data_IF_139221403273
#
_entry.id   IF_139221403273
#
_cell.length_a   1.000
_cell.length_b   1.000
_cell.length_c   1.000
_cell.angle_alpha   90.00
_cell.angle_beta   90.00
_cell.angle_gamma   90.00
#
_symmetry.space_group_name_H-M   'P 1'
#
loop_
_entity.id
_entity.type
_entity.pdbx_description
1 polymer ?
#
# COMPACT_ATOMS: atom_id res chain seq x y z
N UNK A 1 22.87 -41.82 68.43
CA UNK A 1 22.60 -40.40 68.09
C UNK A 1 22.07 -40.00 66.40
N UNK A 2 21.17 -40.34 66.65
CA UNK A 2 20.13 -39.06 65.41
C UNK A 2 19.96 -37.96 65.16
N UNK A 3 20.16 -37.20 64.43
CA UNK A 3 20.33 -35.98 63.95
C UNK A 3 19.06 -35.29 63.53
N UNK A 4 17.91 -35.14 64.26
CA UNK A 4 16.63 -34.23 63.85
C UNK A 4 17.03 -32.76 62.79
N UNK A 5 16.24 -32.53 61.84
CA UNK A 5 16.81 -32.16 60.91
C UNK A 5 15.50 -31.32 60.80
N UNK A 6 15.73 -29.94 61.20
CA UNK A 6 15.07 -28.55 61.91
C UNK A 6 13.87 -28.02 60.88
N UNK A 7 12.92 -28.05 60.67
CA UNK A 7 12.04 -27.23 59.69
C UNK A 7 12.15 -25.73 60.03
N UNK A 8 12.80 -25.34 58.69
CA UNK A 8 12.83 -23.88 58.35
C UNK A 8 11.67 -23.39 57.76
N UNK A 9 10.68 -22.44 58.30
CA UNK A 9 9.74 -21.91 57.51
C UNK A 9 10.64 -20.94 56.82
N UNK A 10 9.96 -21.67 55.04
CA UNK A 10 10.42 -20.59 54.06
C UNK A 10 8.92 -19.76 53.74
N UNK A 11 8.91 -18.66 54.60
CA UNK A 11 8.19 -17.42 54.51
C UNK A 11 8.06 -17.35 52.89
N UNK A 12 6.90 -18.24 51.59
CA UNK A 12 7.01 -17.73 50.03
C UNK A 12 5.90 -16.15 50.28
N UNK A 13 6.75 -15.32 50.14
CA UNK A 13 6.15 -13.55 49.90
C UNK A 13 5.30 -14.27 48.66
N UNK A 14 4.34 -14.37 48.63
CA UNK A 14 3.31 -14.26 47.98
C UNK A 14 3.33 -12.87 47.19
N UNK A 15 4.02 -12.77 46.19
CA UNK A 15 3.71 -11.37 45.36
C UNK A 15 2.17 -11.69 45.06
N UNK A 16 1.34 -10.46 45.51
CA UNK A 16 0.07 -10.42 45.58
C UNK A 16 0.09 -9.79 44.22
N UNK A 17 -0.12 -10.85 42.70
CA UNK A 17 -0.39 -10.18 41.68
C UNK A 17 -1.63 -9.20 41.50
N UNK A 18 -1.20 -8.40 41.58
CA UNK A 18 -1.88 -7.20 41.37
C UNK A 18 -2.87 -6.92 40.04
N UNK A 19 -3.53 -8.42 39.92
CA UNK A 19 -4.47 -8.20 38.61
C UNK A 19 -5.70 -6.89 38.38
N UNK A 20 -5.11 -5.45 38.04
CA UNK A 20 -6.28 -4.97 37.93
C UNK A 20 -7.06 -5.10 37.04
N UNK A 21 -8.73 -5.17 37.00
CA UNK A 21 -9.43 -5.18 36.23
C UNK A 21 -9.24 -4.18 34.91
N UNK A 22 -9.60 -4.78 33.75
CA UNK A 22 -9.73 -3.53 32.48
C UNK A 22 -10.45 -2.52 32.87
N UNK A 23 -11.95 -2.33 33.70
CA UNK A 23 -12.35 -1.30 33.97
C UNK A 23 -11.60 -0.23 34.92
N UNK A 24 -10.64 -1.01 35.92
CA UNK A 24 -10.06 0.05 37.13
C UNK A 24 -9.00 0.91 36.05
N UNK A 25 -8.53 -0.10 35.00
CA UNK A 25 -7.29 0.14 34.16
C UNK A 25 -7.76 1.35 33.57
N UNK A 26 -9.07 1.90 32.53
CA UNK A 26 -9.80 2.70 31.80
C UNK A 26 -10.14 3.81 33.11
N UNK A 27 -10.06 3.47 34.17
CA UNK A 27 -10.44 4.68 35.30
C UNK A 27 -8.78 5.43 35.91
N UNK A 28 -7.64 4.73 35.82
CA UNK A 28 -6.29 5.45 35.92
C UNK A 28 -5.85 6.00 34.66
N UNK A 29 -6.24 5.01 33.06
CA UNK A 29 -6.08 6.41 32.71
C UNK A 29 -6.93 7.66 32.19
N UNK A 30 -8.12 7.36 32.68
CA UNK A 30 -9.03 8.48 32.77
C UNK A 30 -8.66 9.87 33.33
N UNK A 31 -8.18 9.55 34.22
CA UNK A 31 -7.82 9.95 36.06
C UNK A 31 -6.07 10.49 35.37
N UNK A 32 -5.43 9.87 34.76
CA UNK A 32 -3.92 10.77 34.50
C UNK A 32 -4.66 11.47 33.38
N UNK A 33 -5.45 11.54 32.22
CA UNK A 33 -5.89 12.53 31.06
C UNK A 33 -6.47 13.84 31.82
N UNK A 34 -7.27 13.57 32.91
CA UNK A 34 -7.81 14.59 33.27
C UNK A 34 -6.76 16.14 34.24
N UNK A 35 -5.94 14.92 35.15
CA UNK A 35 -4.67 15.36 35.88
C UNK A 35 -3.86 16.34 35.12
N UNK A 36 -3.84 16.07 33.99
CA UNK A 36 -2.84 17.09 32.93
C UNK A 36 -3.40 18.28 33.07
N UNK A 37 -4.90 18.51 33.16
CA UNK A 37 -5.36 20.11 32.88
C UNK A 37 -5.27 20.35 34.76
N UNK A 38 -5.19 19.83 35.50
CA UNK A 38 -5.08 19.93 36.93
C UNK A 38 -3.25 20.45 37.21
N UNK A 39 -2.55 20.66 35.91
CA UNK A 39 -0.90 20.80 36.57
C UNK A 39 -0.36 19.20 36.70
N UNK A 40 -0.48 18.35 37.12
CA UNK A 40 -0.20 17.14 37.35
C UNK A 40 0.04 16.28 35.85
N UNK A 41 1.44 15.92 35.61
CA UNK A 41 1.42 15.59 33.96
C UNK A 41 2.38 14.44 34.47
N UNK A 42 2.55 13.73 35.91
CA UNK A 42 3.60 12.76 36.01
C UNK A 42 2.87 11.19 35.94
N UNK A 43 1.61 10.89 35.57
CA UNK A 43 0.92 9.88 35.33
C UNK A 43 0.96 10.05 33.55
N UNK A 44 0.87 11.19 33.48
CA UNK A 44 0.51 11.43 31.78
C UNK A 44 1.76 11.13 31.36
N UNK A 45 2.82 11.80 31.24
CA UNK A 45 4.11 11.40 31.33
C UNK A 45 4.74 9.95 31.26
N UNK A 46 4.39 8.88 32.45
CA UNK A 46 4.55 7.76 32.41
C UNK A 46 3.58 7.20 31.72
N UNK A 47 2.98 7.39 31.08
CA UNK A 47 1.85 6.70 29.91
C UNK A 47 2.54 7.14 28.31
N UNK A 48 3.07 7.92 28.27
CA UNK A 48 3.42 8.71 27.15
C UNK A 48 4.93 8.01 27.38
N UNK A 49 5.49 7.65 28.01
CA UNK A 49 6.47 7.17 28.33
C UNK A 49 6.68 5.42 27.36
N UNK A 50 5.56 5.05 28.12
CA UNK A 50 5.29 3.14 27.86
C UNK A 50 4.68 3.53 26.07
N UNK A 51 4.31 4.64 25.34
CA UNK A 51 4.16 4.65 24.19
C UNK A 51 5.61 4.49 23.27
N UNK A 52 6.64 5.38 23.84
CA UNK A 52 7.72 5.43 23.13
C UNK A 52 8.76 4.17 23.27
N UNK A 53 8.81 3.53 22.80
CA UNK A 53 9.91 2.45 22.57
C UNK A 53 10.63 2.13 21.29
N UNK A 54 11.91 2.54 21.34
CA UNK A 54 12.85 2.50 20.32
C UNK A 54 13.47 0.93 19.81
N UNK A 55 13.30 0.33 20.93
CA UNK A 55 14.00 -1.50 21.19
C UNK A 55 13.06 -2.35 20.95
N UNK A 56 13.52 -3.54 20.62
CA UNK A 56 12.85 -4.72 21.14
C UNK A 56 12.00 -5.06 22.51
N UNK A 57 10.58 -5.11 22.71
CA UNK A 57 10.18 -4.81 23.86
C UNK A 57 10.67 -6.52 24.60
N UNK A 58 10.56 -6.22 25.71
CA UNK A 58 10.45 -7.94 26.21
C UNK A 58 8.76 -8.13 27.14
N UNK A 59 8.05 -9.34 26.97
CA UNK A 59 7.12 -10.05 27.21
C UNK A 59 6.17 -8.77 28.02
N UNK A 60 6.67 -8.57 29.41
CA UNK A 60 6.11 -7.78 30.01
C UNK A 60 5.98 -6.16 29.62
N UNK A 61 6.53 -5.54 28.97
CA UNK A 61 6.36 -4.05 28.39
C UNK A 61 5.46 -4.53 27.01
N UNK A 62 5.30 -5.44 26.57
CA UNK A 62 4.31 -5.82 25.59
C UNK A 62 3.27 -5.83 26.27
N UNK A 63 2.79 -6.49 27.40
CA UNK A 63 1.57 -6.97 27.87
C UNK A 63 1.07 -5.26 28.96
N UNK A 64 2.18 -4.58 29.15
CA UNK A 64 1.94 -3.16 29.74
C UNK A 64 1.45 -2.23 28.33
N UNK A 65 2.06 -2.31 27.30
CA UNK A 65 1.44 -1.63 25.94
C UNK A 65 0.24 -1.79 25.37
N UNK A 66 0.03 -3.37 25.28
CA UNK A 66 -1.60 -3.64 25.31
C UNK A 66 -2.29 -3.30 25.96
N UNK A 67 -2.07 -3.66 27.42
CA UNK A 67 -3.46 -2.87 28.11
C UNK A 67 -3.39 -1.37 28.29
N UNK A 68 -2.13 -0.61 27.87
CA UNK A 68 -2.33 0.75 28.19
C UNK A 68 -3.22 1.43 26.88
N UNK A 69 -3.07 0.40 25.74
CA UNK A 69 -3.83 1.20 24.35
C UNK A 69 -5.36 0.95 24.75
N UNK A 70 -5.32 -0.18 25.10
CA UNK A 70 -6.80 -0.89 25.27
C UNK A 70 -7.30 0.02 26.39
N UNK A 71 -6.77 0.24 27.51
CA UNK A 71 -7.28 0.85 28.81
C UNK A 71 -7.34 2.47 27.64
N UNK A 72 -6.83 3.43 27.20
CA UNK A 72 -6.41 4.53 26.37
C UNK A 72 -7.89 4.22 25.40
N UNK A 73 -7.91 3.29 24.71
CA UNK A 73 -9.58 3.04 24.32
C UNK A 73 -10.63 3.23 24.41
N UNK A 74 -10.61 3.04 25.75
CA UNK A 74 -12.04 3.30 26.82
C UNK A 74 -11.99 4.49 27.16
N UNK A 75 -10.84 5.33 27.02
CA UNK A 75 -10.61 7.11 27.63
C UNK A 75 -10.87 8.09 26.60
N UNK A 76 -11.47 7.73 25.24
CA UNK A 76 -10.85 8.29 23.97
C UNK A 76 -11.26 9.73 23.77
N UNK A 77 -12.64 9.96 24.92
CA UNK A 77 -12.98 11.24 25.17
C UNK A 77 -12.75 12.20 25.79
N UNK A 78 -11.62 11.28 26.63
CA UNK A 78 -11.57 12.37 27.43
C UNK A 78 -9.63 13.11 26.87
N UNK A 79 -9.61 12.68 26.08
CA UNK A 79 -8.49 13.01 24.67
C UNK A 79 -8.53 14.33 24.23
N UNK A 80 -7.73 15.28 24.40
CA UNK A 80 -7.76 16.62 23.45
C UNK A 80 -6.52 17.07 22.97
N UNK A 81 -6.57 17.68 22.13
CA UNK A 81 -5.59 18.01 21.40
C UNK A 81 -4.47 19.09 22.32
N UNK A 82 -5.20 20.29 22.74
CA UNK A 82 -4.25 20.96 23.01
C UNK A 82 -3.06 20.54 24.42
N UNK A 83 -3.81 19.53 25.34
CA UNK A 83 -3.52 19.04 26.56
C UNK A 83 -2.52 17.78 26.15
N UNK A 84 -3.20 17.09 25.19
CA UNK A 84 -2.64 15.85 25.01
C UNK A 84 -1.69 15.33 23.73
N UNK A 85 -1.03 16.71 23.35
CA UNK A 85 -0.24 16.51 22.11
C UNK A 85 0.57 15.44 21.68
N UNK A 86 1.40 15.49 22.99
CA UNK A 86 2.64 14.37 22.91
C UNK A 86 2.09 12.78 22.86
N UNK A 87 1.13 12.05 23.46
CA UNK A 87 0.53 11.64 23.53
C UNK A 87 0.06 11.08 22.46
N UNK A 88 -0.44 11.97 21.35
CA UNK A 88 -1.52 11.84 20.08
C UNK A 88 -0.18 11.62 19.15
N UNK A 89 0.69 12.00 19.02
CA UNK A 89 2.66 11.78 18.16
C UNK A 89 3.11 11.04 18.76
N UNK A 90 2.85 10.39 19.79
CA UNK A 90 3.14 8.83 20.21
C UNK A 90 2.57 7.74 19.38
N UNK A 91 1.07 8.00 19.53
CA UNK A 91 0.17 6.99 18.79
C UNK A 91 0.74 6.92 17.37
N UNK A 92 0.04 8.28 17.08
CA UNK A 92 0.56 8.43 15.55
C UNK A 92 1.82 8.10 14.63
N UNK A 93 2.88 8.35 15.27
CA UNK A 93 4.35 7.27 15.42
C UNK A 93 4.72 6.39 15.32
N UNK A 94 3.54 5.56 16.25
CA UNK A 94 3.51 3.43 15.84
C UNK A 94 3.91 3.39 14.52
N UNK A 95 4.19 2.12 13.94
CA UNK A 95 4.32 2.04 13.39
C UNK A 95 4.24 0.06 12.97
N UNK A 96 3.20 -0.52 12.24
CA UNK A 96 2.11 -1.98 13.22
C UNK A 96 3.92 -2.56 12.41
N UNK A 97 4.99 -2.24 11.34
CA UNK A 97 5.60 -3.33 11.40
C UNK A 97 6.69 -3.81 12.34
N UNK A 98 6.65 -2.87 13.23
CA UNK A 98 7.31 -2.89 14.51
C UNK A 98 7.01 -4.16 15.73
N UNK A 99 5.48 -4.47 15.56
CA UNK A 99 4.67 -4.87 16.42
C UNK A 99 4.31 -6.49 16.00
N UNK A 100 3.98 -6.94 17.55
CA UNK A 100 2.94 -8.26 16.99
C UNK A 100 1.61 -8.39 17.05
N UNK A 101 0.95 -9.34 16.86
CA UNK A 101 -0.20 -8.98 16.55
C UNK A 101 -1.23 -8.69 17.81
N UNK A 102 -1.09 -8.85 18.60
CA UNK A 102 -1.78 -8.34 20.20
C UNK A 102 -1.45 -6.97 19.94
N UNK A 103 -0.52 -6.32 20.62
CA UNK A 103 -0.66 -4.85 19.85
C UNK A 103 -0.33 -3.92 18.85
N UNK A 104 -0.78 -4.51 17.87
CA UNK A 104 -1.60 -4.31 16.98
C UNK A 104 -2.60 -3.84 16.45
N UNK A 105 -3.54 -5.16 16.92
CA UNK A 105 -4.83 -5.47 17.14
C UNK A 105 -5.28 -4.19 18.34
N UNK A 106 -4.61 -4.15 19.22
CA UNK A 106 -4.71 -2.88 20.28
C UNK A 106 -4.56 -1.63 19.99
N UNK A 107 -3.72 -1.46 19.04
CA UNK A 107 -3.44 0.10 18.66
C UNK A 107 -4.80 0.21 17.82
N UNK A 108 -5.25 -0.75 16.74
CA UNK A 108 -6.25 -0.72 16.03
C UNK A 108 -7.29 -0.08 16.36
N UNK A 109 -7.66 -1.00 17.44
CA UNK A 109 -8.81 -0.54 18.07
C UNK A 109 -9.22 0.92 18.79
N UNK A 110 -7.67 1.03 19.23
CA UNK A 110 -7.49 2.77 19.93
C UNK A 110 -7.63 3.95 18.66
N UNK A 111 -7.30 3.63 17.57
CA UNK A 111 -7.70 4.20 16.35
C UNK A 111 -8.61 4.20 15.66
N UNK A 112 -9.53 3.23 16.10
CA UNK A 112 -11.32 3.02 15.32
C UNK A 112 -11.56 4.16 16.07
N UNK A 113 -11.60 3.77 17.65
CA UNK A 113 -12.45 4.61 18.43
C UNK A 113 -12.01 5.68 18.50
N UNK A 114 -10.79 6.33 18.49
CA UNK A 114 -10.16 7.47 18.45
C UNK A 114 -11.28 8.50 17.09
N UNK A 115 -11.25 7.71 15.96
CA UNK A 115 -11.56 8.27 14.91
C UNK A 115 -13.02 8.43 15.08
N UNK A 116 -13.87 7.09 15.57
CA UNK A 116 -15.15 7.22 15.65
C UNK A 116 -15.48 8.63 16.71
N UNK A 117 -15.20 8.77 17.57
CA UNK A 117 -14.99 10.14 18.70
C UNK A 117 -15.26 11.25 18.64
N UNK A 118 -14.01 11.36 17.69
CA UNK A 118 -14.30 13.51 17.37
C UNK A 118 -13.50 13.39 15.84
N UNK A 119 -14.50 14.16 14.71
CA UNK A 119 -14.31 14.02 13.72
C UNK A 119 -12.84 14.62 13.29
N UNK A 120 -12.29 15.53 14.68
CA UNK A 120 -10.83 16.11 14.42
C UNK A 120 -9.84 15.14 14.22
N UNK A 121 -9.81 14.18 14.86
CA UNK A 121 -9.03 12.71 15.00
C UNK A 121 -8.92 12.06 13.40
N UNK A 122 -9.66 12.04 12.62
CA UNK A 122 -10.08 11.21 11.47
C UNK A 122 -8.72 11.36 10.44
N UNK A 123 -8.39 12.58 9.97
CA UNK A 123 -7.51 12.49 9.25
C UNK A 123 -5.65 12.53 9.45
N UNK A 124 -5.67 12.21 11.24
CA UNK A 124 -4.57 11.74 11.38
C UNK A 124 -4.47 10.18 11.70
N UNK A 125 -6.22 9.63 12.07
CA UNK A 125 -6.00 8.19 12.19
C UNK A 125 -5.58 7.85 10.70
N UNK A 126 -6.17 8.22 9.38
CA UNK A 126 -6.35 7.71 8.04
C UNK A 126 -4.76 7.79 7.42
N UNK A 127 -4.01 9.22 7.85
CA UNK A 127 -3.23 9.02 7.64
C UNK A 127 -1.84 8.26 8.13
N UNK A 128 -2.13 7.85 9.50
CA UNK A 128 -1.48 7.13 10.10
C UNK A 128 -1.59 5.96 9.79
N UNK A 129 -2.61 4.89 9.69
CA UNK A 129 -2.88 4.00 8.31
C UNK A 129 -2.44 4.03 7.37
N UNK A 130 -2.84 4.70 6.62
CA UNK A 130 -1.79 5.20 5.21
C UNK A 130 -0.33 5.02 5.24
N UNK A 131 0.20 5.50 6.41
CA UNK A 131 1.46 5.90 6.16
C UNK A 131 2.64 4.07 6.33
N UNK A 132 1.60 3.01 7.19
CA UNK A 132 1.62 1.86 7.02
C UNK A 132 1.80 1.34 5.81
N UNK A 133 1.26 1.80 4.93
CA UNK A 133 1.56 1.62 2.72
C UNK A 133 2.72 1.03 2.54
N UNK A 134 3.47 2.29 3.85
CA UNK A 134 5.28 2.00 3.10
C UNK A 134 5.79 1.02 4.22
N UNK A 135 6.10 0.03 4.02
CA UNK A 135 6.95 -0.73 5.27
C UNK A 135 8.52 0.29 5.56
N UNK A 136 8.86 -0.13 6.47
CA UNK A 136 10.53 0.44 6.84
C UNK A 136 11.27 -0.17 5.97
N UNK A 137 12.11 0.79 5.54
CA UNK A 137 13.35 0.37 5.09
C UNK A 137 14.17 -0.83 5.15
N UNK A 138 14.42 -1.17 6.88
CA UNK A 138 15.42 -2.14 6.92
C UNK A 138 14.30 -3.76 6.49
N UNK A 139 12.93 -3.43 6.55
CA UNK A 139 12.40 -4.51 6.13
C UNK A 139 12.37 -5.32 4.77
N UNK A 140 12.89 -4.46 3.95
CA UNK A 140 12.44 -5.04 2.65
C UNK A 140 13.15 -5.90 2.34
N UNK A 141 14.38 -6.63 2.60
CA UNK A 141 14.98 -7.45 1.92
C UNK A 141 14.62 -8.58 2.51
N UNK A 142 13.63 -8.93 4.19
CA UNK A 142 12.85 -9.39 4.68
C UNK A 142 11.57 -9.82 4.28
N UNK A 143 10.75 -8.75 3.44
CA UNK A 143 9.89 -8.99 2.87
C UNK A 143 9.91 -9.97 1.69
N UNK A 144 11.00 -9.45 0.77
CA UNK A 144 11.59 -10.99 -0.10
C UNK A 144 10.90 -12.36 -0.23
N UNK A 145 11.31 -12.90 1.55
CA UNK A 145 11.07 -14.00 1.79
C UNK A 145 9.57 -14.34 2.15
N UNK A 146 9.09 -15.67 2.03
CA UNK A 146 7.87 -16.50 2.66
C UNK A 146 7.39 -15.66 3.95
N UNK A 147 8.19 -15.69 5.00
CA UNK A 147 7.87 -14.81 6.58
C UNK A 147 7.71 -13.55 5.96
N UNK A 148 8.48 -13.07 5.64
CA UNK A 148 8.05 -11.70 5.34
C UNK A 148 6.92 -11.36 4.18
N UNK A 149 6.76 -12.00 3.95
CA UNK A 149 5.18 -11.75 2.89
C UNK A 149 3.86 -12.28 3.79
N UNK A 150 4.35 -13.43 4.34
CA UNK A 150 2.86 -13.61 5.65
C UNK A 150 2.98 -12.28 6.19
N UNK A 151 4.07 -11.49 6.94
CA UNK A 151 3.89 -10.74 7.72
C UNK A 151 3.72 -9.35 6.88
N UNK A 152 3.70 -9.12 5.78
CA UNK A 152 2.80 -7.82 5.16
C UNK A 152 1.45 -7.98 4.73
N UNK A 153 1.17 -9.45 4.49
CA UNK A 153 -0.56 -9.54 4.50
C UNK A 153 -1.04 -9.44 5.71
N UNK A 154 -0.34 -9.37 6.92
CA UNK A 154 -0.64 -9.59 7.91
C UNK A 154 -0.78 -8.43 8.82
N UNK A 155 -0.27 -7.37 7.89
CA UNK A 155 0.05 -5.91 8.44
C UNK A 155 -0.99 -5.27 7.43
N UNK A 156 -1.28 -5.74 6.24
CA UNK A 156 -2.02 -4.70 5.16
C UNK A 156 -3.42 -4.83 5.58
N UNK A 157 -3.92 -6.63 5.70
CA UNK A 157 -5.13 -6.98 5.57
C UNK A 157 -5.41 -6.35 6.73
N UNK A 158 -5.10 -5.90 8.20
CA UNK A 158 -5.01 -5.01 9.19
C UNK A 158 -5.90 -3.86 8.87
N UNK A 159 -4.51 -3.37 8.32
CA UNK A 159 -4.89 -1.62 8.09
C UNK A 159 -6.08 -1.79 7.21
N UNK A 160 -6.53 -2.40 6.09
CA UNK A 160 -7.39 -2.43 5.12
C UNK A 160 -8.68 -2.44 5.89
N UNK A 161 -8.60 -3.26 7.12
CA UNK A 161 -9.84 -3.76 7.79
C UNK A 161 -10.60 -2.24 8.70
N UNK A 162 -9.22 -2.21 9.35
CA UNK A 162 -9.21 -0.85 9.81
C UNK A 162 -9.65 0.54 9.37
N UNK A 163 -9.51 0.53 8.18
CA UNK A 163 -9.68 1.52 6.94
C UNK A 163 -11.44 1.73 6.96
N UNK A 164 -11.93 -0.01 6.52
CA UNK A 164 -13.12 -0.23 6.65
C UNK A 164 -14.05 0.32 7.78
N UNK A 165 -13.40 0.08 9.22
CA UNK A 165 -14.47 0.12 10.39
C UNK A 165 -14.23 1.40 10.19
N UNK A 166 -13.70 2.26 10.30
CA UNK A 166 -13.57 3.68 10.39
C UNK A 166 -14.28 4.44 9.27
N UNK A 167 -14.56 3.76 8.14
CA UNK A 167 -15.52 4.64 7.34
C UNK A 167 -16.83 4.20 7.37
N UNK A 168 -17.71 2.91 8.11
CA UNK A 168 -18.02 2.81 8.02
C UNK A 168 -19.24 3.60 9.93
N UNK A 169 -17.98 3.41 10.25
CA UNK A 169 -18.66 4.65 11.60
C UNK A 169 -18.49 5.78 11.30
N UNK A 170 -17.46 6.63 9.96
CA UNK A 170 -17.74 7.68 9.96
C UNK A 170 -17.48 8.20 8.69
N UNK A 171 -19.41 8.40 7.90
CA UNK A 171 -19.07 8.48 6.50
C UNK A 171 -18.39 9.90 5.77
N UNK A 172 -18.08 10.84 6.15
CA UNK A 172 -17.37 11.69 5.90
C UNK A 172 -15.33 11.31 5.54
N UNK A 173 -14.83 10.16 6.18
CA UNK A 173 -14.05 9.29 5.88
C UNK A 173 -13.26 9.07 4.91
N UNK A 174 -14.51 8.36 4.11
CA UNK A 174 -13.65 7.87 2.62
C UNK A 174 -13.69 8.98 1.96
N UNK A 175 -14.45 10.17 1.91
CA UNK A 175 -14.12 11.17 0.74
C UNK A 175 -12.54 11.91 1.06
N UNK A 176 -11.85 11.72 2.36
CA UNK A 176 -10.70 12.44 3.03
C UNK A 176 -9.93 11.25 2.37
N UNK A 177 -9.80 9.53 3.08
CA UNK A 177 -9.54 8.74 2.06
C UNK A 177 -8.28 9.08 1.01
N UNK A 178 -9.21 9.26 0.10
CA UNK A 178 -8.83 9.63 -1.37
C UNK A 178 -7.95 10.96 -1.56
N UNK A 179 -8.10 11.77 -0.86
CA UNK A 179 -7.02 12.95 -0.68
C UNK A 179 -5.80 12.24 0.03
N UNK A 180 -5.98 11.40 0.82
CA UNK A 180 -4.39 11.14 1.95
C UNK A 180 -3.74 10.15 0.95
N UNK A 181 -4.73 9.02 0.23
CA UNK A 181 -3.75 8.09 -0.18
C UNK A 181 -2.85 8.89 -1.67
N UNK A 182 -3.52 9.70 -2.41
CA UNK A 182 -3.09 10.19 -3.48
C UNK A 182 -1.94 11.45 -3.14
N UNK A 183 -1.83 12.16 -1.98
CA UNK A 183 -1.00 12.54 -1.45
C UNK A 183 0.21 12.16 -0.43
N UNK A 184 -0.05 11.34 -0.56
CA UNK A 184 1.40 10.21 0.42
C UNK A 184 1.73 9.04 -0.27
N UNK A 185 1.00 9.73 -1.62
CA UNK A 185 1.69 8.59 -3.03
C UNK A 185 3.12 8.92 -3.44
N UNK A 186 4.17 8.09 -3.30
CA UNK A 186 5.81 7.76 -3.30
C UNK A 186 5.97 8.74 -4.86
N UNK A 187 5.94 10.03 -5.11
CA UNK A 187 6.64 10.55 -6.57
C UNK A 187 7.79 11.11 -6.78
N UNK A 188 8.56 10.69 -5.52
CA UNK A 188 10.14 11.21 -6.39
C UNK A 188 11.47 10.59 -5.95
N UNK A 189 11.76 9.95 -7.10
CA UNK A 189 12.96 9.24 -6.77
C UNK A 189 14.36 9.76 -7.35
N UNK A 190 14.68 10.50 -6.21
CA UNK A 190 16.04 11.40 -6.17
C UNK A 190 17.21 10.25 -5.92
N UNK A 191 18.27 11.14 -6.44
CA UNK A 191 19.46 10.01 -6.93
C UNK A 191 20.20 9.37 -6.13
N UNK A 192 20.69 8.24 -6.29
CA UNK A 192 21.93 7.39 -6.48
C UNK A 192 22.28 6.44 -5.38
N UNK A 193 21.44 6.30 -4.20
CA UNK A 193 21.71 4.78 -2.97
C UNK A 193 20.46 4.46 -2.64
N UNK A 194 19.00 5.11 -2.53
CA UNK A 194 18.25 4.01 -1.90
C UNK A 194 17.00 3.43 -3.51
N UNK A 195 17.38 3.39 -4.27
CA UNK A 195 16.34 3.32 -5.67
C UNK A 195 15.65 2.24 -5.42
N UNK A 196 16.39 0.98 -5.43
CA UNK A 196 15.66 -0.51 -5.42
C UNK A 196 14.81 -0.11 -3.88
N UNK A 197 15.04 -0.11 -2.97
CA UNK A 197 14.69 0.14 -1.60
C UNK A 197 12.98 1.11 -1.71
N UNK A 198 13.29 2.17 -2.85
CA UNK A 198 12.27 3.33 -3.05
C UNK A 198 11.11 2.47 -3.75
N UNK A 199 11.78 1.65 -5.26
CA UNK A 199 10.97 0.96 -6.22
C UNK A 199 10.35 -0.14 -5.44
N UNK A 200 10.48 -0.75 -4.78
CA UNK A 200 9.80 -1.30 -3.68
C UNK A 200 8.08 -1.49 -2.35
N UNK A 201 9.27 0.36 -1.97
CA UNK A 201 8.31 0.95 -1.07
C UNK A 201 6.88 1.48 -2.45
N UNK A 202 7.03 1.88 -3.71
CA UNK A 202 5.96 2.39 -4.19
C UNK A 202 5.19 1.28 -5.18
N UNK A 203 5.63 -0.19 -5.59
CA UNK A 203 4.96 -1.03 -5.33
C UNK A 203 4.21 -1.32 -4.21
N UNK A 204 4.43 -1.75 -3.52
CA UNK A 204 3.88 -2.14 -2.17
C UNK A 204 2.63 -1.00 -2.17
N UNK A 205 2.77 0.16 -2.19
CA UNK A 205 1.89 1.16 -2.26
C UNK A 205 0.88 1.25 -3.10
N UNK A 206 1.66 1.11 -4.48
CA UNK A 206 0.47 0.78 -5.73
C UNK A 206 -0.47 -0.44 -5.31
N UNK A 207 0.18 -1.76 -5.03
CA UNK A 207 -0.68 -2.73 -4.72
C UNK A 207 -2.08 -2.58 -3.68
N UNK A 208 -1.47 -1.88 -2.36
CA UNK A 208 -2.58 -1.26 -1.46
C UNK A 208 -3.68 -0.45 -2.25
N UNK A 209 -3.33 0.38 -3.32
CA UNK A 209 -4.06 1.36 -3.84
C UNK A 209 -4.79 0.62 -4.90
N UNK A 210 -4.90 -0.33 -5.52
CA UNK A 210 -5.30 -1.27 -6.51
C UNK A 210 -6.42 -1.90 -5.84
N UNK A 211 -5.78 -2.36 -4.51
CA UNK A 211 -6.22 -3.49 -3.88
C UNK A 211 -7.79 -2.24 -2.97
N UNK A 212 -7.57 -0.63 -2.69
CA UNK A 212 -8.86 -0.42 -2.28
C UNK A 212 -10.17 0.09 -3.58
N UNK A 213 -8.80 -0.26 -4.40
CA UNK A 213 -9.98 0.34 -6.03
C UNK A 213 -10.97 -1.00 -6.06
N UNK A 214 -10.22 -2.30 -5.78
CA UNK A 214 -10.77 -3.50 -5.90
C UNK A 214 -11.73 -4.05 -4.27
N UNK A 215 -11.48 -3.06 -3.39
CA UNK A 215 -12.52 -3.37 -2.16
C UNK A 215 -14.01 -2.28 -2.42
N UNK A 216 -14.54 -2.60 -0.87
CA UNK A 216 -15.63 -1.98 -0.89
C UNK A 216 -15.67 -0.64 -0.98
N UNK A 217 -14.35 0.17 -1.46
CA UNK A 217 -14.49 1.52 -1.09
C UNK A 217 -14.48 2.10 -2.71
N UNK A 218 -14.33 1.22 -3.47
CA UNK A 218 -14.91 1.17 -5.16
C UNK A 218 -14.97 2.64 -5.63
N UNK A 219 -16.78 2.91 -5.02
CA UNK A 219 -17.64 3.67 -5.80
C UNK A 219 -17.32 5.12 -4.90
N UNK A 220 -16.63 5.85 -4.29
CA UNK A 220 -16.22 6.97 -3.87
C UNK A 220 -14.37 6.95 -3.94
N UNK A 221 -13.84 6.07 -4.04
CA UNK A 221 -12.48 6.13 -4.38
C UNK A 221 -11.31 5.39 -5.47
N UNK A 222 -12.28 4.64 -5.93
CA UNK A 222 -11.66 3.96 -7.24
C UNK A 222 -11.32 4.59 -8.19
N UNK A 223 -11.96 5.27 -8.33
CA UNK A 223 -11.73 6.27 -9.90
C UNK A 223 -10.50 7.15 -9.97
N UNK A 224 -10.29 7.81 -8.36
CA UNK A 224 -9.26 8.69 -7.90
C UNK A 224 -7.81 7.84 -8.18
N UNK A 225 -8.10 6.44 -7.55
CA UNK A 225 -6.90 5.62 -7.48
C UNK A 225 -6.21 5.34 -8.36
N UNK A 226 -7.08 4.81 -9.53
CA UNK A 226 -6.67 3.92 -11.05
C UNK A 226 -6.08 5.03 -11.54
N UNK A 227 -6.74 6.44 -11.77
CA UNK A 227 -6.45 7.75 -12.44
C UNK A 227 -4.93 8.01 -11.52
N UNK A 228 -4.70 7.93 -10.25
CA UNK A 228 -3.14 8.67 -9.71
C UNK A 228 -2.69 7.35 -9.92
N UNK A 229 -2.86 6.01 -10.21
CA UNK A 229 -1.59 4.77 -10.74
C UNK A 229 -1.32 5.06 -12.42
N UNK A 230 -2.23 5.71 -12.93
CA UNK A 230 -1.76 5.78 -14.85
C UNK A 230 -1.20 7.00 -14.53
N UNK A 231 -1.65 7.75 -14.31
CA UNK A 231 -0.80 9.25 -14.13
C UNK A 231 0.91 9.00 -13.51
N UNK A 232 0.68 8.21 -12.62
CA UNK A 232 2.21 7.60 -12.13
C UNK A 232 2.89 6.76 -13.46
N UNK A 233 2.31 5.85 -14.29
CA UNK A 233 2.68 5.19 -15.33
C UNK A 233 3.25 6.39 -16.24
N UNK A 234 2.71 7.24 -16.43
CA UNK A 234 2.47 8.30 -17.49
C UNK A 234 4.06 8.56 -17.22
N UNK A 235 4.09 9.45 -15.79
CA UNK A 235 5.39 10.31 -15.34
C UNK A 235 6.67 9.36 -14.88
N UNK A 236 6.73 8.14 -14.86
CA UNK A 236 7.88 7.18 -15.26
C UNK A 236 8.07 6.77 -16.55
N UNK A 237 7.18 6.68 -17.85
CA UNK A 237 7.02 6.31 -18.77
C UNK A 237 7.87 7.76 -19.55
N UNK A 238 8.00 8.64 -19.56
CA UNK A 238 8.07 10.16 -20.03
C UNK A 238 9.84 10.13 -19.60
N UNK A 239 9.47 9.64 -17.88
CA UNK A 239 11.00 9.77 -17.42
C UNK A 239 12.44 8.89 -18.27
N UNK A 240 11.87 7.77 -18.38
CA UNK A 240 12.20 6.68 -19.56
C UNK A 240 12.94 7.46 -21.42
N UNK A 241 14.34 7.80 -21.22
CA UNK A 241 14.56 8.75 -22.65
C UNK A 241 14.71 7.65 -23.46
N UNK A 242 14.98 7.93 -24.77
CA UNK A 242 15.43 7.24 -26.27
C UNK A 242 16.53 6.49 -26.01
N UNK A 243 17.68 7.34 -25.36
CA UNK A 243 19.06 6.90 -25.18
C UNK A 243 18.94 5.56 -24.06
N UNK A 244 18.37 5.58 -23.16
CA UNK A 244 17.91 4.44 -22.60
C UNK A 244 17.27 3.16 -22.82
N UNK A 245 16.64 3.29 -24.41
CA UNK A 245 16.27 2.05 -24.82
C UNK A 245 16.89 1.79 -26.03
N UNK A 246 17.11 2.55 -26.90
CA UNK A 246 18.23 2.58 -27.78
C UNK A 246 19.70 1.84 -27.39
N UNK A 247 19.90 2.02 -26.11
CA UNK A 247 21.65 1.47 -25.64
C UNK A 247 21.25 -0.09 -25.36
N UNK A 248 20.41 -1.00 -25.71
CA UNK A 248 20.59 -2.40 -25.36
C UNK A 248 20.45 -2.61 -27.58
N UNK A 249 21.57 -2.68 -27.33
CA UNK A 249 22.15 -3.16 -29.00
C UNK A 249 22.04 -5.07 -29.27
N UNK A 250 20.74 -5.43 -29.22
CA UNK A 250 20.38 -6.58 -29.95
C UNK A 250 19.49 -5.99 -31.19
N UNK A 251 19.31 -6.61 -32.50
CA UNK A 251 18.93 -6.02 -33.47
C UNK A 251 17.79 -7.16 -33.89
N UNK A 252 16.82 -7.34 -32.68
CA UNK A 252 15.55 -7.67 -32.60
C UNK A 252 14.79 -7.04 -31.47
N UNK A 253 14.11 -5.35 -32.40
CA UNK A 253 13.32 -4.85 -32.09
C UNK A 253 12.23 -6.14 -31.87
N UNK A 254 11.10 -5.78 -30.64
CA UNK A 254 10.00 -6.03 -30.71
C UNK A 254 9.01 -5.97 -31.72
N UNK A 255 9.03 -5.54 -32.45
CA UNK A 255 8.38 -4.95 -34.14
C UNK A 255 8.94 -5.58 -34.93
N UNK A 256 9.85 -6.53 -34.80
CA UNK A 256 10.31 -7.74 -36.07
C UNK A 256 8.91 -8.52 -36.78
N UNK A 257 7.59 -7.64 -37.16
CA UNK A 257 6.57 -8.16 -38.07
C UNK A 257 7.32 -8.70 -39.21
N UNK A 258 6.81 -10.55 -38.12
CA UNK A 258 7.67 -11.25 -39.62
C UNK A 258 6.57 -10.98 -40.89
N UNK A 259 7.08 -10.21 -41.99
CA UNK A 259 6.30 -10.39 -42.95
C UNK A 259 6.98 -11.50 -43.85
N UNK A 260 6.01 -12.22 -43.92
CA UNK A 260 6.16 -13.53 -45.00
C UNK A 260 6.49 -13.02 -46.49
N UNK A 261 8.33 -13.20 -46.51
CA UNK A 261 8.67 -13.40 -47.88
C UNK A 261 8.52 -14.27 -48.23
N UNK A 262 7.24 -14.41 -49.21
CA UNK A 262 7.27 -15.32 -50.06
C UNK A 262 8.02 -15.19 -51.47
N UNK A 263 9.13 -16.36 -51.24
CA UNK A 263 9.79 -16.94 -52.32
C UNK A 263 10.76 -18.32 -52.35
N UNK A 264 10.43 -18.77 -53.51
CA UNK A 264 10.76 -20.18 -53.80
C UNK A 264 11.85 -20.64 -53.47
N UNK A 265 12.10 -22.38 -53.09
CA UNK A 265 12.34 -22.88 -53.45
C UNK A 265 14.27 -23.57 -52.66
N UNK A 266 13.82 -24.53 -51.70
CA UNK A 266 14.53 -25.86 -52.49
C UNK A 266 14.39 -27.23 -51.58
N UNK A 267 13.67 -28.09 -51.71
CA UNK A 267 13.34 -29.32 -51.01
C UNK A 267 14.71 -29.80 -50.58
N UNK A 268 14.99 -30.36 -49.27
CA UNK A 268 15.65 -31.56 -48.45
C UNK A 268 14.75 -31.07 -47.60
N UNK A 269 14.68 -32.97 -47.50
CA UNK A 269 13.64 -33.81 -46.25
C UNK A 269 14.80 -34.12 -45.64
N UNK A 270 14.96 -34.26 -44.35
CA UNK A 270 15.26 -35.19 -43.18
C UNK A 270 14.58 -35.03 -41.99
N UNK A 271 14.08 -36.02 -41.61
CA UNK A 271 13.26 -36.24 -40.51
C UNK A 271 13.51 -36.07 -39.01
N UNK A 272 12.85 -35.47 -38.25
CA UNK A 272 12.41 -35.88 -36.70
C UNK A 272 12.77 -35.11 -35.87
N UNK A 273 11.79 -34.49 -34.54
CA UNK A 273 12.80 -34.02 -33.40
C UNK A 273 11.64 -32.37 -33.36
N UNK A 274 10.48 -32.65 -32.56
CA UNK A 274 9.53 -32.06 -31.89
C UNK A 274 9.89 -30.41 -32.01
N UNK A 275 8.84 -29.46 -32.29
CA UNK A 275 8.39 -28.03 -32.52
C UNK A 275 8.21 -27.68 -30.71
N UNK A 276 9.70 -28.12 -29.95
CA UNK A 276 9.62 -26.79 -28.90
C UNK A 276 9.73 -25.41 -29.11
N UNK A 277 8.10 -24.65 -29.24
CA UNK A 277 8.13 -23.48 -28.60
C UNK A 277 9.25 -23.12 -28.06
N UNK A 278 9.85 -22.51 -28.66
CA UNK A 278 10.93 -21.80 -27.36
C UNK A 278 10.25 -20.71 -26.11
N UNK A 279 9.87 -21.48 -25.23
CA UNK A 279 9.48 -21.22 -23.50
C UNK A 279 10.79 -20.23 -23.23
N UNK A 280 10.76 -19.27 -22.77
CA UNK A 280 11.11 -18.53 -22.16
C UNK A 280 12.13 -17.04 -23.06
N UNK A 281 11.00 -16.51 -22.61
CA UNK A 281 11.51 -14.88 -22.62
C UNK A 281 12.11 -14.91 -21.73
N UNK A 282 13.81 -15.15 -21.64
CA UNK A 282 14.03 -14.49 -20.49
C UNK A 282 14.15 -13.23 -20.60
N UNK A 283 13.26 -12.10 -19.65
CA UNK A 283 13.11 -11.02 -19.55
C UNK A 283 14.94 -11.00 -18.93
N UNK A 284 16.01 -10.57 -19.97
CA UNK A 284 17.01 -9.95 -19.36
C UNK A 284 16.12 -8.03 -18.82
N UNK A 285 16.06 -7.88 -17.82
CA UNK A 285 15.45 -6.49 -17.38
C UNK A 285 16.63 -5.23 -17.58
N UNK A 286 15.89 -4.65 -18.20
CA UNK A 286 16.21 -3.55 -18.46
C UNK A 286 17.23 -2.72 -17.18
N UNK A 287 18.08 -3.88 -16.72
CA UNK A 287 18.61 -3.68 -15.38
C UNK A 287 19.73 -2.79 -14.92
N UNK A 288 19.64 -1.59 -15.89
CA UNK A 288 20.27 -0.51 -15.20
C UNK A 288 19.64 0.83 -15.32
N UNK A 289 18.43 0.86 -15.40
CA UNK A 289 17.56 1.85 -15.16
C UNK A 289 15.97 1.34 -14.54
N UNK A 290 16.54 1.78 -13.18
CA UNK A 290 15.14 1.60 -12.30
C UNK A 290 13.82 2.02 -12.50
N UNK A 291 14.25 3.03 -13.12
CA UNK A 291 12.84 3.83 -13.35
C UNK A 291 11.97 2.78 -14.18
N UNK A 292 12.64 2.51 -15.35
CA UNK A 292 11.96 1.33 -15.97
C UNK A 292 11.51 -0.07 -15.48
N UNK A 293 11.99 -0.34 -14.67
CA UNK A 293 11.85 -2.04 -13.91
C UNK A 293 11.35 -1.47 -12.73
N UNK A 294 11.04 0.09 -12.49
CA UNK A 294 9.54 0.22 -11.82
C UNK A 294 8.43 0.61 -12.46
N UNK A 295 8.47 0.65 -14.00
CA UNK A 295 7.43 1.03 -14.47
C UNK A 295 7.18 -0.38 -15.10
N UNK A 296 7.81 -1.16 -15.39
CA UNK A 296 7.59 -2.94 -15.36
C UNK A 296 6.66 -3.64 -14.28
N UNK A 297 7.35 -3.38 -13.44
CA UNK A 297 6.37 -3.45 -11.57
C UNK A 297 5.13 -3.12 -11.84
N UNK A 298 5.35 -1.81 -11.64
CA UNK A 298 3.89 -0.97 -12.14
C UNK A 298 2.53 -1.92 -12.74
N UNK A 299 3.58 -1.75 -14.26
CA UNK A 299 2.29 -1.95 -15.61
C UNK A 299 2.00 -3.33 -14.89
N UNK A 300 3.13 -4.61 -14.52
CA UNK A 300 2.17 -5.95 -14.33
C UNK A 300 1.45 -6.15 -13.42
N UNK A 301 1.38 -5.25 -12.16
CA UNK A 301 0.51 -5.10 -11.13
C UNK A 301 -1.08 -4.95 -11.85
N UNK A 302 -1.11 -3.52 -13.01
CA UNK A 302 -2.02 -2.86 -12.84
C UNK A 302 -2.82 -3.59 -14.03
N UNK A 303 -1.89 -4.48 -14.87
CA UNK A 303 -2.69 -5.66 -15.90
C UNK A 303 -3.07 -7.04 -14.80
N UNK A 304 -2.45 -7.15 -14.15
CA UNK A 304 -3.52 -8.53 -13.07
C UNK A 304 -4.49 -7.92 -12.42
N UNK A 305 -4.28 -6.31 -11.87
CA UNK A 305 -5.65 -6.00 -11.32
C UNK A 305 -6.89 -5.95 -12.62
N UNK A 306 -6.54 -5.56 -14.02
CA UNK A 306 -7.08 -5.52 -15.05
C UNK A 306 -7.99 -6.57 -15.25
N UNK A 307 -7.08 -8.02 -14.93
CA UNK A 307 -7.77 -9.71 -15.38
C UNK A 307 -8.50 -9.74 -14.38
N UNK A 308 -8.35 -8.90 -12.88
CA UNK A 308 -9.16 -9.60 -11.68
C UNK A 308 -10.27 -8.48 -12.01
N UNK A 309 -10.53 -7.39 -12.73
CA UNK A 309 -11.36 -6.29 -13.08
C UNK A 309 -12.49 -7.69 -13.93
N UNK A 310 -11.99 -7.95 -14.95
CA UNK A 310 -12.64 -8.74 -15.81
C UNK A 310 -13.34 -10.07 -15.36
N UNK A 311 -12.47 -11.22 -14.60
CA UNK A 311 -13.04 -11.72 -13.63
C UNK A 311 -14.03 -11.70 -13.36
N UNK A 312 -14.44 -10.99 -12.30
CA UNK A 312 -15.30 -10.31 -11.54
C UNK A 312 -16.06 -9.16 -12.70
N UNK A 313 -16.46 -9.56 -13.68
CA UNK A 313 -17.06 -8.30 -14.71
C UNK A 313 -17.60 -7.13 -14.33
N UNK A 314 -16.59 -6.53 -13.58
CA UNK A 314 -16.36 -5.20 -13.62
C UNK A 314 -15.08 -4.53 -14.76
N UNK A 315 -14.98 -5.11 -15.91
CA UNK A 315 -13.85 -4.36 -16.55
C UNK A 315 -14.49 -3.13 -17.46
N UNK A 316 -15.43 -3.23 -17.72
CA UNK A 316 -16.18 -2.10 -18.31
C UNK A 316 -16.23 -0.33 -17.03
N UNK A 317 -16.60 -0.53 -16.23
CA UNK A 317 -16.64 0.28 -15.31
C UNK A 317 -15.05 0.65 -14.82
N UNK A 318 -14.00 0.27 -15.09
CA UNK A 318 -12.57 0.51 -14.81
C UNK A 318 -11.80 0.80 -15.73
N UNK A 319 -12.31 0.64 -17.13
CA UNK A 319 -12.44 0.87 -18.35
C UNK A 319 -12.60 2.65 -18.77
N UNK A 320 -14.34 2.64 -18.62
CA UNK A 320 -13.85 3.82 -18.88
C UNK A 320 -13.72 5.19 -17.90
N UNK A 321 -13.14 4.60 -16.90
CA UNK A 321 -12.29 5.45 -16.09
C UNK A 321 -10.95 5.55 -16.49
N UNK A 322 -10.49 4.91 -17.28
CA UNK A 322 -8.64 4.62 -17.68
C UNK A 322 -9.53 5.29 -19.26
N UNK A 323 -10.53 5.33 -19.83
CA UNK A 323 -11.02 5.59 -21.29
C UNK A 323 -10.91 7.31 -21.02
N UNK A 324 -11.25 7.71 -20.58
CA UNK A 324 -11.39 9.26 -19.90
C UNK A 324 -10.15 9.85 -19.43
N UNK A 325 -9.04 9.37 -18.50
CA UNK A 325 -7.30 9.23 -18.68
C UNK A 325 -6.39 9.45 -19.46
N UNK A 326 -7.24 8.07 -20.26
CA UNK A 326 -6.13 8.34 -21.58
C UNK A 326 -6.48 9.54 -22.57
N UNK A 327 -8.01 9.82 -22.76
CA UNK A 327 -8.50 10.79 -23.62
C UNK A 327 -7.91 12.03 -23.29
N UNK A 328 -7.46 12.66 -21.62
CA UNK A 328 -6.97 13.80 -21.21
C UNK A 328 -5.74 13.87 -20.64
N UNK A 329 -4.96 12.78 -20.21
CA UNK A 329 -3.56 13.30 -20.33
C UNK A 329 -2.73 12.13 -20.81
N UNK A 330 -3.08 10.90 -21.24
CA UNK A 330 -1.55 9.99 -22.22
C UNK A 330 -2.25 10.93 -23.60
N UNK A 331 -2.92 11.06 -24.41
CA UNK A 331 -2.86 11.91 -26.35
C UNK A 331 -2.45 12.52 -25.62
N UNK A 332 -2.15 14.04 -24.57
CA UNK A 332 -1.29 15.19 -24.87
C UNK A 332 0.11 14.60 -24.70
N UNK A 333 0.16 13.27 -24.12
CA UNK A 333 2.17 13.20 -23.32
C UNK A 333 2.55 12.49 -24.51
N UNK A 334 2.90 13.53 -25.57
CA UNK A 334 3.98 12.81 -26.72
C UNK A 334 5.32 12.12 -26.45
N UNK A 335 5.52 11.59 -25.29
CA UNK A 335 6.74 11.19 -25.06
C UNK A 335 6.70 10.06 -24.02
N UNK A 336 5.15 9.45 -23.52
CA UNK A 336 4.68 8.48 -23.50
C UNK A 336 5.10 7.10 -24.12
N UNK A 337 5.71 5.90 -24.16
CA UNK A 337 5.77 5.25 -24.91
C UNK A 337 5.28 3.94 -24.28
N UNK A 338 4.89 3.44 -22.93
CA UNK A 338 4.28 2.18 -22.32
C UNK A 338 3.27 2.43 -21.60
N UNK A 339 2.96 3.28 -21.24
CA UNK A 339 1.55 3.50 -20.50
C UNK A 339 0.10 3.33 -21.45
N UNK A 340 0.25 3.63 -22.90
CA UNK A 340 -0.73 3.68 -23.69
C UNK A 340 -1.28 1.88 -23.53
N UNK A 341 -0.04 0.79 -22.87
CA UNK A 341 -0.40 -0.25 -23.26
C UNK A 341 -1.17 -0.88 -22.47
N UNK A 342 -1.62 -0.06 -21.26
CA UNK A 342 -2.93 -0.03 -20.42
C UNK A 342 -3.71 -0.24 -21.09
N UNK A 343 -4.33 0.78 -21.74
CA UNK A 343 -5.23 0.92 -22.31
C UNK A 343 -5.38 -0.52 -23.83
N UNK A 344 -4.79 -0.78 -24.43
CA UNK A 344 -4.61 -1.73 -25.41
C UNK A 344 -4.93 -3.01 -24.28
N UNK A 345 -4.21 -3.43 -23.61
CA UNK A 345 -4.25 -4.68 -22.52
C UNK A 345 -5.91 -4.62 -22.04
N UNK A 346 -6.32 -3.51 -21.28
CA UNK A 346 -8.22 -3.77 -21.00
C UNK A 346 -8.99 -3.83 -22.60
N UNK A 347 -8.49 -3.18 -23.65
CA UNK A 347 -8.85 -3.82 -25.04
C UNK A 347 -9.05 -5.19 -25.61
N UNK A 348 -7.70 -5.82 -24.94
CA UNK A 348 -7.87 -7.27 -25.71
C UNK A 348 -8.44 -8.25 -24.70
N UNK A 349 -8.30 -7.69 -23.03
CA UNK A 349 -9.06 -8.57 -22.20
C UNK A 349 -11.13 -8.98 -22.64
N UNK A 350 -11.33 -7.55 -23.11
CA UNK A 350 -12.79 -7.76 -23.85
C UNK A 350 -12.62 -6.83 -25.25
N UNK A 351 -12.56 -7.93 -26.28
CA UNK A 351 -12.22 -6.95 -27.86
C UNK A 351 -14.02 -6.74 -28.09
N UNK A 352 -14.87 -7.19 -27.99
CA UNK A 352 -16.28 -6.74 -28.35
C UNK A 352 -16.93 -5.33 -27.92
N UNK A 353 -16.41 -5.28 -26.02
CA UNK A 353 -16.56 -4.08 -25.74
C UNK A 353 -15.60 -3.10 -25.76
N UNK A 354 -14.90 -3.39 -25.09
CA UNK A 354 -13.90 -2.54 -24.69
C UNK A 354 -13.32 -2.08 -26.35
N UNK A 355 -12.65 -2.47 -26.75
CA UNK A 355 -12.07 -2.91 -27.90
C UNK A 355 -12.62 -1.79 -29.28
N UNK A 356 -13.71 -2.13 -29.40
CA UNK A 356 -14.34 -1.27 -30.34
C UNK A 356 -14.63 -0.61 -29.20
N UNK A 357 -15.20 -0.42 -28.44
CA UNK A 357 -15.60 1.23 -27.96
C UNK A 357 -14.17 2.13 -28.14
N UNK A 358 -13.68 1.72 -27.77
CA UNK A 358 -11.90 2.45 -27.80
C UNK A 358 -11.63 2.85 -29.35
N UNK A 359 -11.90 2.27 -29.90
CA UNK A 359 -11.89 2.67 -31.49
C UNK A 359 -12.74 3.71 -32.25
N UNK A 360 -13.54 3.07 -31.14
CA UNK A 360 -14.76 4.38 -32.22
C UNK A 360 -14.37 5.86 -31.73
N UNK A 361 -14.09 5.79 -30.06
CA UNK A 361 -13.70 7.03 -29.57
C UNK A 361 -11.94 7.56 -30.40
N UNK A 362 -11.48 6.76 -30.37
CA UNK A 362 -10.39 7.16 -31.26
C UNK A 362 -10.69 7.78 -32.64
N UNK A 363 -11.48 7.23 -33.19
CA UNK A 363 -12.24 7.41 -34.97
C UNK A 363 -13.12 8.66 -35.35
N UNK A 364 -13.68 8.88 -33.71
CA UNK A 364 -14.47 10.22 -33.82
C UNK A 364 -13.20 11.38 -33.18
N UNK A 365 -12.32 11.29 -32.65
CA UNK A 365 -11.55 12.18 -32.28
C UNK A 365 -10.79 12.42 -33.32
N UNK A 366 -10.49 11.40 -34.02
CA UNK A 366 -9.59 11.92 -35.48
C UNK A 366 -10.13 12.55 -36.59
N UNK A 367 -11.86 12.43 -36.68
CA UNK A 367 -12.27 12.87 -37.70
C UNK A 367 -13.23 14.54 -36.64
N UNK A 368 -13.18 14.30 -35.79
CA UNK A 368 -13.89 15.19 -34.89
C UNK A 368 -13.41 16.63 -33.84
N UNK A 369 -11.97 15.68 -33.92
CA UNK A 369 -11.19 16.69 -33.07
C UNK A 369 -10.48 17.76 -33.54
N UNK A 370 -10.24 18.96 -32.69
CA UNK A 370 -9.86 19.96 -33.52
C UNK A 370 -8.02 19.74 -33.33
N UNK A 371 -7.56 19.56 -34.36
CA UNK A 371 -6.34 19.24 -35.30
C UNK A 371 -5.16 20.38 -34.71
N UNK A 372 -4.48 20.41 -33.83
CA UNK A 372 -3.67 21.50 -33.78
C UNK A 372 -2.89 21.86 -34.94
N UNK A 373 -2.83 21.20 -35.83
CA UNK A 373 -1.95 20.97 -37.14
C UNK A 373 -2.41 21.84 -38.16
N UNK A 374 -3.77 22.14 -38.00
CA UNK A 374 -4.66 23.11 -38.73
C UNK A 374 -4.28 24.66 -38.65
N UNK A 375 -3.90 25.31 -37.70
CA UNK A 375 -3.66 26.56 -37.15
C UNK A 375 -2.18 26.94 -37.43
#
# INVERSE_FOLDING_TARGET
>A
MGVELVHHNTESQHMDDVNFSDSELVYHVRDALLSVQLGNSDSYHQLVGVMHHSERLALDEVALLVTSLKALSGAVSYIDDAHHHSLLSSIFGMSMWKYGPDVMDALLELVISLAASNGKYVDSCLDMLISNFMPPVYLIDTLKQPRGQAKKEQVLSRVHAALKDITDLVPMATSRLSSIVVQRMPMTFKKHGEKDRMKYHTEIYVENMLRLESGEFREFVGSRMLMAVVDMLIELDVAIGWNDILQDDSPKGIFAMELEDDDEGTISDDEDGDVELPRTLSHKSLGKNIIADLLDGLMVQTFEHLEFCASNSRLNEVFETLLHSFMLTIMSTYKSKFAQFVMFYACALDPENCGVKFASVLADRFVYGDNPLTR
#
